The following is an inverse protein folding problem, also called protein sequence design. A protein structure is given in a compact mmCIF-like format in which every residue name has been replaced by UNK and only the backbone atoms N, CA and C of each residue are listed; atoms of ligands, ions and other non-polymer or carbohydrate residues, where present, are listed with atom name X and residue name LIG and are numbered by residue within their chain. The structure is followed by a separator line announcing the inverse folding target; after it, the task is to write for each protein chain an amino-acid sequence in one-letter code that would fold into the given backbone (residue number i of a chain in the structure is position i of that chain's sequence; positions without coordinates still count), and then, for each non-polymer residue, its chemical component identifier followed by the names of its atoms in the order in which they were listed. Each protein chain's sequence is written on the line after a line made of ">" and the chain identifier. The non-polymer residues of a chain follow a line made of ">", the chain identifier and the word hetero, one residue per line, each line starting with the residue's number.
data_IF_298501360668
#
_entry.id   IF_298501360668
#
_cell.length_a   1.000
_cell.length_b   1.000
_cell.length_c   1.000
_cell.angle_alpha   90.00
_cell.angle_beta   90.00
_cell.angle_gamma   90.00
#
_symmetry.space_group_name_H-M   'P 1'
#
loop_
_entity.id
_entity.type
_entity.pdbx_description
1 polymer ?
#
# COMPACT_ATOMS: atom_id res chain seq x y z
N UNK A 1 19.47 -13.03 4.64
CA UNK A 1 19.26 -13.53 3.25
C UNK A 1 18.46 -11.82 3.30
N UNK A 2 18.86 -10.85 2.47
CA UNK A 2 18.30 -9.70 1.81
C UNK A 2 17.53 -10.02 1.01
N UNK A 3 15.96 -10.52 0.75
CA UNK A 3 15.05 -10.63 -0.28
C UNK A 3 15.02 -9.04 -0.69
N UNK A 4 15.52 -9.25 -1.59
CA UNK A 4 15.56 -7.94 -2.54
C UNK A 4 14.16 -8.51 -3.68
N UNK A 5 12.99 -7.81 -2.49
CA UNK A 5 11.47 -7.43 -2.94
C UNK A 5 11.59 -6.40 -3.93
N UNK A 6 10.96 -6.94 -5.48
CA UNK A 6 10.87 -6.05 -6.68
C UNK A 6 9.94 -5.04 -5.99
N UNK A 7 10.52 -3.67 -6.51
CA UNK A 7 9.54 -2.57 -6.06
C UNK A 7 9.40 -1.97 -7.49
N UNK A 8 7.71 -1.85 -7.88
CA UNK A 8 7.09 -1.61 -8.89
C UNK A 8 6.08 -0.43 -8.05
N UNK A 9 6.74 0.59 -8.94
CA UNK A 9 6.04 2.13 -8.58
C UNK A 9 4.21 2.04 -9.16
N UNK A 10 3.43 1.56 -8.17
CA UNK A 10 1.79 1.92 -9.21
C UNK A 10 1.50 3.47 -8.99
N UNK A 11 1.71 4.04 -7.94
CA UNK A 11 0.92 5.39 -8.07
C UNK A 11 0.98 6.44 -7.13
N UNK A 12 1.02 7.24 -6.88
CA UNK A 12 0.99 8.19 -5.63
C UNK A 12 0.09 9.47 -6.00
N UNK A 13 -0.24 9.67 -4.37
CA UNK A 13 -1.04 11.10 -3.38
C UNK A 13 -0.37 12.06 -3.15
N UNK A 14 -1.10 13.16 -3.57
CA UNK A 14 -0.57 14.39 -2.82
C UNK A 14 -1.64 15.24 -2.05
N UNK A 15 -1.19 15.85 -1.06
CA UNK A 15 -2.54 16.29 -0.40
C UNK A 15 -1.10 17.54 0.46
N UNK A 16 -1.88 18.46 0.63
CA UNK A 16 -2.16 19.50 1.56
C UNK A 16 -2.31 19.12 3.47
N UNK A 17 -1.51 19.23 4.32
CA UNK A 17 -1.63 19.48 5.76
C UNK A 17 -1.92 21.09 5.81
N UNK A 18 -2.67 20.57 7.10
CA UNK A 18 -2.93 21.90 7.94
C UNK A 18 -1.94 23.23 7.97
N UNK A 19 -0.63 23.14 7.48
CA UNK A 19 0.12 24.30 7.87
C UNK A 19 0.54 24.22 6.27
N UNK A 20 -0.48 23.94 4.77
CA UNK A 20 0.10 24.14 3.90
C UNK A 20 0.95 23.02 2.91
N UNK A 21 1.90 22.26 3.86
CA UNK A 21 2.84 21.34 3.04
C UNK A 21 2.23 20.10 2.52
N UNK A 22 3.10 20.47 1.55
CA UNK A 22 2.39 19.16 0.47
C UNK A 22 3.13 18.01 0.83
N UNK A 23 2.74 16.58 1.43
CA UNK A 23 2.69 16.00 1.48
C UNK A 23 2.55 14.70 0.55
N UNK A 24 3.43 14.06 -0.37
CA UNK A 24 3.57 12.96 -1.66
C UNK A 24 3.30 11.49 -0.92
N UNK A 25 2.58 10.46 -0.79
CA UNK A 25 2.31 9.14 -0.79
C UNK A 25 2.47 8.39 -1.76
N UNK A 26 3.74 7.86 -1.75
CA UNK A 26 3.92 7.11 -3.33
C UNK A 26 3.53 5.20 -2.89
N UNK A 27 2.77 4.52 -3.58
CA UNK A 27 2.51 3.52 -3.28
C UNK A 27 3.11 2.68 -4.62
N UNK A 28 3.91 1.60 -3.77
CA UNK A 28 4.58 0.44 -4.65
C UNK A 28 4.39 -0.74 -4.28
N UNK A 29 4.07 -1.91 -5.93
CA UNK A 29 3.71 -3.28 -5.33
C UNK A 29 4.99 -3.91 -5.08
N UNK A 30 5.17 -4.73 -4.32
CA UNK A 30 6.15 -5.51 -4.06
C UNK A 30 5.98 -6.99 -4.55
N UNK A 31 6.47 -7.70 -4.99
CA UNK A 31 6.71 -8.81 -5.61
C UNK A 31 7.95 -9.41 -5.05
N UNK A 32 7.83 -10.94 -4.40
CA UNK A 32 8.82 -11.47 -4.36
C UNK A 32 8.72 -12.82 -5.14
N UNK A 33 10.10 -12.85 -6.12
CA UNK A 33 9.94 -13.66 -7.36
C UNK A 33 10.25 -15.47 -7.12
N UNK A 34 10.16 -15.63 -6.05
CA UNK A 34 10.92 -17.03 -5.28
C UNK A 34 9.24 -17.48 -5.12
N UNK A 35 8.27 -16.77 -3.89
CA UNK A 35 7.18 -17.23 -4.04
C UNK A 35 5.89 -17.34 -4.58
N UNK A 36 6.02 -16.32 -5.51
CA UNK A 36 5.10 -15.61 -6.25
C UNK A 36 4.23 -15.28 -5.15
N UNK A 37 4.92 -14.30 -4.20
CA UNK A 37 3.77 -13.59 -3.12
C UNK A 37 4.05 -12.26 -3.27
N UNK A 38 2.89 -11.24 -3.57
CA UNK A 38 3.56 -9.90 -3.52
C UNK A 38 2.89 -9.10 -2.16
N UNK A 39 3.16 -8.34 -2.30
CA UNK A 39 3.28 -7.18 -0.81
C UNK A 39 2.93 -5.77 -1.50
N UNK A 40 3.00 -4.98 -0.59
CA UNK A 40 3.15 -3.22 -0.46
C UNK A 40 3.62 -3.09 0.03
N UNK A 41 4.27 -1.72 -0.48
CA UNK A 41 4.90 -0.48 0.14
C UNK A 41 4.69 0.46 0.31
N UNK A 42 4.58 2.00 1.19
CA UNK A 42 4.14 2.94 1.34
C UNK A 42 5.19 3.98 1.31
N UNK A 43 5.81 4.78 0.56
CA UNK A 43 6.59 6.00 1.08
C UNK A 43 5.95 7.23 1.50
N UNK A 44 6.04 7.93 2.03
CA UNK A 44 5.40 9.35 2.48
C UNK A 44 6.82 10.41 2.87
N UNK A 45 6.45 10.92 2.08
CA UNK A 45 7.68 12.20 1.74
C UNK A 45 6.88 13.68 2.34
N UNK A 46 7.12 14.91 3.14
CA UNK A 46 6.60 15.98 3.50
C UNK A 46 8.36 17.04 3.07
N UNK A 47 7.21 17.70 1.95
CA UNK A 47 8.44 18.82 1.95
C UNK A 47 8.77 19.68 3.09
N UNK A 48 10.06 19.95 3.42
CA UNK A 48 10.06 21.27 4.96
C UNK A 48 10.10 20.12 6.10
N UNK A 49 9.79 19.33 6.19
CA UNK A 49 10.04 18.47 7.42
C UNK A 49 11.33 17.65 7.59
N UNK A 50 11.74 16.97 6.53
CA UNK A 50 13.08 15.64 6.30
C UNK A 50 12.30 14.05 6.53
N UNK A 51 10.43 14.69 7.48
CA UNK A 51 9.92 13.30 7.44
C UNK A 51 9.50 12.10 6.37
N UNK A 52 10.60 11.24 6.08
CA UNK A 52 9.83 10.16 5.33
C UNK A 52 9.46 8.86 6.34
N UNK A 53 8.28 9.16 5.82
CA UNK A 53 7.63 7.47 6.51
C UNK A 53 7.32 6.29 5.67
N UNK A 54 8.20 5.29 5.80
CA UNK A 54 8.40 4.34 5.43
C UNK A 54 7.37 2.78 5.78
N UNK A 55 6.81 2.02 4.93
CA UNK A 55 6.30 1.42 5.93
C UNK A 55 5.59 0.19 4.76
N UNK A 56 5.88 -1.23 5.05
CA UNK A 56 5.84 -2.08 3.88
C UNK A 56 5.25 -3.68 4.46
N UNK A 57 4.34 -4.06 3.59
CA UNK A 57 3.92 -5.58 4.08
C UNK A 57 4.06 -6.54 3.09
N UNK A 58 5.13 -7.30 3.02
CA UNK A 58 5.57 -8.30 1.84
C UNK A 58 5.07 -9.35 1.44
N UNK A 59 3.93 -9.92 2.15
CA UNK A 59 3.29 -11.24 2.17
C UNK A 59 1.97 -10.77 2.24
N UNK A 60 1.36 -10.41 1.77
CA UNK A 60 -0.04 -9.58 1.40
C UNK A 60 -0.89 -11.05 0.65
N UNK A 61 -0.35 -11.25 0.03
CA UNK A 61 -1.40 -12.63 -1.33
C UNK A 61 -0.77 -12.68 -2.55
N UNK A 62 -0.56 -14.02 -2.60
CA UNK A 62 -0.41 -14.89 -4.19
C UNK A 62 -1.00 -14.18 -5.11
N UNK A 63 -2.07 -13.60 -5.42
CA UNK A 63 -2.48 -13.24 -6.02
C UNK A 63 -2.65 -11.64 -6.76
N UNK A 64 -1.90 -11.15 -7.92
CA UNK A 64 -1.91 -10.08 -8.64
C UNK A 64 -3.02 -9.37 -9.13
N UNK A 65 -3.70 -9.85 -8.92
CA UNK A 65 -5.15 -9.26 -9.59
C UNK A 65 -5.50 -8.57 -7.98
N UNK A 66 -5.86 -9.28 -6.71
CA UNK A 66 -5.86 -9.16 -5.52
C UNK A 66 -5.07 -7.75 -5.40
N UNK A 67 -3.74 -8.38 -5.50
CA UNK A 67 -2.99 -7.00 -4.80
C UNK A 67 -2.66 -5.57 -5.93
N UNK A 68 -3.22 -5.84 -7.05
CA UNK A 68 -3.25 -4.38 -7.73
C UNK A 68 -4.86 -3.61 -7.65
N UNK A 69 -5.89 -4.53 -7.28
CA UNK A 69 -6.93 -3.74 -6.49
C UNK A 69 -6.77 -3.44 -5.49
N UNK A 70 -5.68 -3.80 -4.10
CA UNK A 70 -5.77 -3.50 -2.98
C UNK A 70 -4.65 -2.46 -3.17
N UNK A 71 -3.54 -2.33 -4.08
CA UNK A 71 -2.67 -1.05 -4.22
C UNK A 71 -3.87 -0.09 -4.82
N UNK A 72 -4.88 -0.24 -5.89
CA UNK A 72 -5.79 1.08 -6.41
C UNK A 72 -6.62 1.63 -5.02
N UNK A 73 -7.22 0.39 -4.42
CA UNK A 73 -8.00 0.73 -3.19
C UNK A 73 -7.13 1.66 -1.83
N UNK A 74 -5.94 1.48 -2.01
CA UNK A 74 -4.73 2.00 -0.81
C UNK A 74 -4.75 3.64 -1.46
N UNK A 75 -4.60 3.87 -2.91
CA UNK A 75 -4.31 4.82 -3.36
C UNK A 75 -5.95 5.91 -3.19
N UNK A 76 -7.10 4.77 -3.22
CA UNK A 76 -8.56 5.60 -3.09
C UNK A 76 -8.74 6.26 -2.04
N UNK A 77 -8.43 5.46 -1.02
CA UNK A 77 -8.83 5.79 0.05
C UNK A 77 -7.82 6.38 0.88
N UNK A 78 -6.60 7.22 -0.55
CA UNK A 78 -5.80 8.19 0.67
C UNK A 78 -4.86 7.34 2.03
N UNK A 79 -4.54 5.91 1.54
CA UNK A 79 -3.77 5.65 3.07
C UNK A 79 -2.59 5.70 3.08
N UNK A 80 -1.98 6.40 4.71
CA UNK A 80 -0.37 6.56 4.50
C UNK A 80 0.48 5.79 5.54
N UNK A 81 1.54 5.45 5.21
CA UNK A 81 2.37 4.58 5.78
C UNK A 81 2.15 3.93 7.15
N UNK A 82 2.12 4.87 7.76
CA UNK A 82 1.12 4.65 10.09
C UNK A 82 -0.06 3.65 9.75
N UNK A 83 -1.49 3.80 8.62
CA UNK A 83 -2.39 3.31 8.47
C UNK A 83 -2.09 2.17 7.60
N UNK A 84 -1.11 1.96 7.39
CA UNK A 84 -0.85 1.14 6.23
C UNK A 84 -2.11 -0.17 6.77
N UNK A 85 -1.08 -1.07 7.61
CA UNK A 85 -1.63 -2.41 8.31
C UNK A 85 -3.05 -2.01 8.68
N UNK A 86 -3.44 -1.22 9.04
CA UNK A 86 -5.07 -1.06 9.99
C UNK A 86 -6.07 -1.20 8.35
N UNK A 87 -5.69 -0.32 7.41
CA UNK A 87 -6.32 0.21 6.54
C UNK A 87 -6.49 -1.31 5.33
N UNK A 88 -5.70 -2.00 5.68
CA UNK A 88 -5.59 -3.40 4.50
C UNK A 88 -6.58 -4.24 5.49
N UNK A 89 -6.19 -4.61 6.58
CA UNK A 89 -7.13 -5.57 7.58
C UNK A 89 -8.79 -5.03 7.38
N UNK A 90 -8.91 -3.78 7.24
CA UNK A 90 -10.01 -3.09 6.56
C UNK A 90 -11.04 -3.61 5.32
N UNK A 91 -9.48 -3.03 4.59
CA UNK A 91 -9.36 -3.71 3.30
C UNK A 91 -9.96 -5.37 3.03
N UNK A 92 -9.09 -5.95 3.69
CA UNK A 92 -9.38 -7.51 3.57
C UNK A 92 -10.67 -7.53 4.01
N UNK A 93 -11.55 -7.43 5.23
CA UNK A 93 -12.77 -7.71 6.44
C UNK A 93 -13.54 -7.42 5.18
N UNK A 94 -13.99 -6.50 4.24
CA UNK A 94 -14.47 -5.62 3.53
C UNK A 94 -14.70 -6.55 2.69
N UNK A 95 -13.70 -7.01 1.60
CA UNK A 95 -13.76 -8.30 0.90
C UNK A 95 -14.67 -9.17 1.14
N UNK A 96 -13.88 -9.67 2.14
CA UNK A 96 -14.48 -11.11 2.66
C UNK A 96 -15.88 -11.22 2.95
N UNK A 97 -16.49 -10.09 3.29
CA UNK A 97 -18.12 -9.83 3.88
C UNK A 97 -18.55 -9.80 2.42
N UNK A 98 -18.02 -9.15 1.49
CA UNK A 98 -18.61 -8.99 -0.09
C UNK A 98 -18.47 -9.97 -0.67
N UNK A 99 -17.58 -10.73 -0.49
CA UNK A 99 -17.51 -12.07 -1.41
C UNK A 99 -18.29 -13.18 -0.64
N UNK A 100 -18.80 -13.11 0.14
CA UNK A 100 -19.73 -14.04 1.16
C UNK A 100 -21.00 -14.10 0.13
N UNK A 101 -21.50 -13.25 -1.35
CA UNK A 101 -22.37 -13.55 -2.34
C UNK A 101 -22.56 -13.90 -3.33
N UNK A 102 -21.45 -15.63 -2.67
CA UNK A 102 -21.52 -16.64 -3.79
C UNK A 102 -21.72 -18.12 -3.58
N UNK A 103 -22.74 -18.50 -2.71
CA UNK A 103 -22.96 -20.11 -2.64
C UNK A 103 -24.90 -19.75 -3.27
#
# INVERSE_FOLDING_TARGET
>A
MNKDYGRKFMGKQVFYDDKARENVVSYYLMEDPVHQIYGVALEKSQENAGLIEWDSIPKVTDSMEVIDHMINSLIKYKVTPISLAESLDEIMTREEENGQSQI
#
